data_IF_976078742148
#
_entry.id   IF_976078742148
#
_cell.length_a   1.000
_cell.length_b   1.000
_cell.length_c   1.000
_cell.angle_alpha   90.00
_cell.angle_beta   90.00
_cell.angle_gamma   90.00
#
_symmetry.space_group_name_H-M   'P 1'
#
loop_
_entity.id
_entity.type
_entity.pdbx_description
1 polymer ?
#
# COMPACT_ATOMS: atom_id res chain seq x y z
N UNK A 1 27.90 -31.90 -14.85
CA UNK A 1 27.10 -32.12 -14.01
C UNK A 1 27.03 -31.57 -13.05
N UNK A 2 27.94 -31.30 -12.05
CA UNK A 2 27.56 -30.79 -10.29
C UNK A 2 27.69 -29.22 -10.47
N UNK A 3 28.34 -28.71 -11.44
CA UNK A 3 28.32 -27.57 -11.62
C UNK A 3 27.51 -26.60 -12.33
N UNK A 4 26.67 -27.24 -12.56
CA UNK A 4 25.30 -26.94 -13.61
C UNK A 4 24.18 -27.19 -12.85
N UNK A 5 24.40 -27.79 -11.96
CA UNK A 5 23.03 -28.34 -10.85
C UNK A 5 23.47 -26.87 -9.58
N UNK A 6 24.11 -26.43 -9.13
CA UNK A 6 24.87 -25.12 -8.60
C UNK A 6 23.97 -24.38 -9.21
N UNK A 7 24.06 -23.96 -10.29
CA UNK A 7 23.66 -22.78 -10.83
C UNK A 7 22.63 -23.00 -11.12
N UNK A 8 21.44 -24.08 -11.00
CA UNK A 8 20.09 -24.08 -11.39
C UNK A 8 19.82 -23.94 -9.90
N UNK A 9 20.15 -24.29 -8.72
CA UNK A 9 19.82 -24.08 -6.95
C UNK A 9 19.51 -22.52 -6.59
N UNK A 10 20.92 -21.99 -7.11
CA UNK A 10 21.09 -20.57 -7.04
C UNK A 10 19.72 -19.79 -7.63
N UNK A 11 19.88 -20.25 -8.71
CA UNK A 11 18.75 -19.70 -9.78
C UNK A 11 17.62 -19.69 -8.89
N UNK A 12 16.91 -20.86 -8.38
CA UNK A 12 16.03 -21.36 -7.91
C UNK A 12 15.67 -20.55 -6.58
N UNK A 13 16.62 -20.01 -5.65
CA UNK A 13 17.03 -19.56 -4.78
C UNK A 13 16.42 -18.35 -4.73
N UNK A 14 16.96 -17.74 -5.90
CA UNK A 14 16.90 -16.16 -5.92
C UNK A 14 15.72 -15.51 -6.64
N UNK A 15 14.72 -17.02 -7.04
CA UNK A 15 13.66 -16.39 -7.73
C UNK A 15 12.00 -16.89 -6.48
N UNK A 16 12.84 -17.84 -5.34
CA UNK A 16 11.64 -18.01 -4.08
C UNK A 16 12.25 -17.11 -3.21
N UNK A 17 13.16 -15.88 -3.23
CA UNK A 17 13.36 -15.09 -2.29
C UNK A 17 12.44 -13.55 -2.29
N UNK A 18 12.17 -13.68 -3.84
CA UNK A 18 10.92 -12.45 -4.14
C UNK A 18 10.20 -12.28 -3.51
N UNK A 19 9.72 -13.97 -3.12
CA UNK A 19 8.19 -13.82 -1.94
C UNK A 19 8.22 -12.97 -0.70
N UNK A 20 9.22 -12.55 -0.51
CA UNK A 20 8.93 -12.15 0.77
C UNK A 20 8.99 -10.30 0.80
N UNK A 21 8.28 -9.87 -0.39
CA UNK A 21 7.88 -8.99 -1.00
C UNK A 21 6.51 -8.48 -0.23
N UNK A 22 6.43 -9.26 0.44
CA UNK A 22 4.53 -8.48 1.21
C UNK A 22 4.47 -7.76 1.91
N UNK A 23 5.87 -7.03 2.00
CA UNK A 23 5.58 -5.85 2.35
C UNK A 23 5.88 -4.65 1.17
N UNK A 24 6.29 -5.08 0.31
CA UNK A 24 6.16 -4.01 -1.02
C UNK A 24 4.68 -3.17 -1.29
N UNK A 25 4.12 -2.69 -0.46
CA UNK A 25 3.31 -1.85 -0.40
C UNK A 25 3.81 -0.67 -0.77
N UNK A 26 4.24 -0.60 -2.38
CA UNK A 26 4.67 0.59 -3.04
C UNK A 26 3.40 0.92 -4.01
N UNK A 27 2.39 0.34 -3.97
CA UNK A 27 0.87 0.67 -4.38
C UNK A 27 0.22 1.29 -3.69
N UNK A 28 -1.03 1.63 -3.30
CA UNK A 28 -1.75 3.19 -2.69
C UNK A 28 -2.80 1.86 -1.72
N UNK A 29 -2.26 0.58 -1.36
CA UNK A 29 -2.62 0.17 -0.05
C UNK A 29 -2.06 0.47 1.16
N UNK A 30 -1.04 0.93 1.12
CA UNK A 30 -0.24 1.41 2.17
C UNK A 30 -0.71 2.64 2.51
N UNK A 31 -1.15 3.36 1.97
CA UNK A 31 -1.77 4.81 2.51
C UNK A 31 -3.59 4.70 2.85
N UNK A 32 -4.08 4.65 3.98
CA UNK A 32 -5.08 4.70 4.21
C UNK A 32 -6.01 5.63 3.24
N UNK A 33 -7.00 5.39 3.18
CA UNK A 33 -8.31 6.23 2.21
C UNK A 33 -9.15 6.60 3.24
N UNK A 34 -9.17 7.67 3.36
CA UNK A 34 -10.80 8.96 4.08
C UNK A 34 -11.82 9.17 3.09
N UNK A 35 -12.85 8.22 2.91
CA UNK A 35 -13.99 8.76 2.35
C UNK A 35 -14.86 9.32 2.85
N UNK A 36 -15.66 9.90 2.52
CA UNK A 36 -16.75 10.66 3.25
C UNK A 36 -17.57 12.04 2.44
N UNK A 37 -18.78 12.07 2.69
CA UNK A 37 -19.62 13.18 2.02
C UNK A 37 -19.93 13.96 2.99
N UNK A 38 -19.93 15.38 2.37
CA UNK A 38 -20.85 16.48 3.39
C UNK A 38 -21.95 16.91 3.09
N UNK A 39 -23.25 16.64 4.00
CA UNK A 39 -24.51 16.89 3.60
C UNK A 39 -24.76 18.05 4.30
N UNK A 40 -25.93 18.20 4.20
CA UNK A 40 -27.05 19.21 4.84
C UNK A 40 -28.24 18.50 5.46
N UNK A 41 -29.19 19.35 6.29
CA UNK A 41 -30.40 18.17 7.23
C UNK A 41 -30.99 17.50 6.08
N UNK A 42 -31.42 17.76 4.58
CA UNK A 42 -31.86 17.80 3.59
C UNK A 42 -31.21 16.54 3.06
N UNK A 43 -29.76 15.96 3.59
CA UNK A 43 -29.36 14.82 2.54
C UNK A 43 -28.11 15.31 1.44
N UNK A 44 -28.86 16.79 0.92
CA UNK A 44 -27.97 17.31 -0.30
C UNK A 44 -26.33 17.45 -0.05
N UNK A 45 -25.77 17.65 -0.87
CA UNK A 45 -24.34 17.92 -1.05
C UNK A 45 -24.12 19.28 -0.81
N UNK A 46 -23.10 19.52 0.29
CA UNK A 46 -22.61 20.85 0.62
C UNK A 46 -21.48 21.36 -0.34
N UNK A 47 -21.38 21.94 -1.39
CA UNK A 47 -20.23 22.24 -2.38
C UNK A 47 -19.35 23.66 -1.10
N UNK A 48 -18.04 24.05 -1.60
CA UNK A 48 -17.46 24.90 -1.17
C UNK A 48 -16.93 24.86 0.23
N UNK A 49 -16.98 23.80 0.87
CA UNK A 49 -16.63 23.35 2.49
C UNK A 49 -15.43 23.14 2.06
N UNK A 50 -14.59 23.43 3.16
CA UNK A 50 -13.40 23.36 4.01
C UNK A 50 -12.93 21.83 5.01
N UNK A 51 -12.63 20.52 4.39
CA UNK A 51 -12.10 20.02 5.88
C UNK A 51 -11.05 19.60 5.97
N UNK A 52 -10.76 20.03 7.05
CA UNK A 52 -9.32 19.46 8.05
C UNK A 52 -9.45 18.44 8.56
N UNK A 53 -8.41 17.02 8.22
CA UNK A 53 -7.79 15.87 9.06
C UNK A 53 -6.43 16.13 10.04
N UNK A 54 -6.24 15.92 10.62
CA UNK A 54 -5.00 15.81 11.82
C UNK A 54 -5.06 14.67 12.38
N UNK A 55 -3.10 13.80 12.53
CA UNK A 55 -3.19 13.12 12.89
C UNK A 55 -1.75 12.78 13.44
N UNK A 56 -0.99 12.50 14.83
CA UNK A 56 0.32 12.28 14.80
C UNK A 56 1.18 10.99 14.10
N UNK A 57 0.40 10.61 13.20
CA UNK A 57 0.73 9.25 12.07
C UNK A 57 0.75 9.54 10.66
N UNK A 58 -0.24 10.41 10.59
CA UNK A 58 -0.49 11.27 9.18
C UNK A 58 0.72 10.82 8.07
N UNK A 59 1.81 11.05 8.35
CA UNK A 59 2.85 10.67 7.46
C UNK A 59 3.62 9.41 8.43
N UNK A 60 3.64 8.03 7.96
CA UNK A 60 3.90 6.99 9.21
C UNK A 60 5.65 7.54 9.60
N UNK A 61 5.66 6.98 10.82
CA UNK A 61 7.13 7.65 11.71
C UNK A 61 8.41 6.53 11.39
#
# INVERSE_FOLDING_TARGET
MKRWIHIVAVVLACLFASSSAFAQGGGASTTGSINGKVADSSGAVLPGVTVTASSPSLMGV
#
